data_IF_491575935384
#
_entry.id   IF_491575935384
#
_cell.length_a   1.000
_cell.length_b   1.000
_cell.length_c   1.000
_cell.angle_alpha   90.00
_cell.angle_beta   90.00
_cell.angle_gamma   90.00
#
_symmetry.space_group_name_H-M   'P 1'
#
loop_
_entity.id
_entity.type
_entity.pdbx_description
1 polymer ?
#
# COMPACT_ATOMS: atom_id res chain seq x y z
N UNK A 1 15.17 26.36 5.91
CA UNK A 1 14.09 25.76 6.54
C UNK A 1 14.39 24.18 6.68
N UNK A 2 14.72 23.65 8.03
CA UNK A 2 14.74 22.27 7.84
C UNK A 2 13.29 21.58 7.70
N UNK A 3 13.98 20.88 6.68
CA UNK A 3 12.70 19.76 5.90
C UNK A 3 13.06 18.51 6.92
N UNK A 4 12.17 18.71 7.92
CA UNK A 4 11.64 17.15 9.17
C UNK A 4 11.63 16.22 8.18
N UNK A 5 12.36 15.59 8.53
CA UNK A 5 12.49 14.22 7.95
C UNK A 5 11.43 13.01 8.56
N UNK A 6 10.11 13.55 8.55
CA UNK A 6 9.00 12.85 9.25
C UNK A 6 9.45 11.14 9.03
N UNK A 7 10.21 10.51 10.04
CA UNK A 7 10.11 9.19 10.02
C UNK A 7 8.69 8.88 9.87
N UNK A 8 8.73 7.83 9.20
CA UNK A 8 7.19 6.84 8.66
C UNK A 8 7.01 6.04 9.49
N UNK A 9 6.09 5.75 9.75
CA UNK A 9 6.00 4.37 10.82
C UNK A 9 5.77 3.26 9.60
N UNK A 10 6.07 2.14 9.89
CA UNK A 10 5.75 1.49 8.23
C UNK A 10 4.93 0.02 8.85
N UNK A 11 4.40 -0.04 10.35
CA UNK A 11 3.69 -0.62 10.95
C UNK A 11 1.84 0.04 10.50
N UNK A 12 1.98 1.59 11.11
CA UNK A 12 0.71 2.11 10.17
C UNK A 12 0.74 1.87 9.05
N UNK A 13 1.68 1.97 8.21
CA UNK A 13 1.05 2.13 6.56
C UNK A 13 0.89 0.82 6.70
N UNK A 14 1.17 -0.29 6.75
CA UNK A 14 0.93 -1.80 6.57
C UNK A 14 -0.66 -1.79 7.19
N UNK A 15 -0.73 -1.54 8.42
CA UNK A 15 -2.23 -1.59 9.68
C UNK A 15 -3.35 -0.39 7.83
N UNK A 16 -2.96 0.39 7.73
CA UNK A 16 -3.42 1.11 6.93
C UNK A 16 -3.81 0.47 5.21
N UNK A 17 -2.96 0.14 4.81
CA UNK A 17 -3.23 -0.87 3.74
C UNK A 17 -3.44 -2.27 4.01
N UNK A 18 -3.45 -2.76 5.08
CA UNK A 18 -4.99 -3.17 5.64
C UNK A 18 -6.20 -3.25 5.91
N UNK A 19 -6.92 -2.28 6.40
CA UNK A 19 -7.91 -1.13 5.81
C UNK A 19 -8.44 -1.08 4.65
N UNK A 20 -7.40 -0.55 3.84
CA UNK A 20 -7.88 -0.39 2.58
C UNK A 20 -6.41 -0.64 1.43
N UNK A 21 -6.05 -1.54 0.69
CA UNK A 21 -4.90 -1.49 -0.37
C UNK A 21 -5.07 0.21 -1.00
N UNK A 22 -4.12 0.06 -0.47
CA UNK A 22 -3.39 1.69 -1.49
C UNK A 22 -3.44 2.53 -0.46
N UNK A 23 -4.30 3.09 0.80
CA UNK A 23 -3.61 3.45 2.07
C UNK A 23 -2.43 3.86 2.63
N UNK A 24 -1.88 2.63 2.77
CA UNK A 24 -0.42 2.87 3.10
C UNK A 24 0.80 3.47 2.24
N UNK A 25 0.20 3.06 0.88
CA UNK A 25 1.27 3.93 -0.09
C UNK A 25 1.05 5.30 -0.03
N UNK A 26 -0.28 5.77 -0.08
CA UNK A 26 -0.78 7.25 0.21
C UNK A 26 -0.34 8.11 1.30
N UNK A 27 -0.04 7.29 2.91
CA UNK A 27 0.80 8.03 3.72
C UNK A 27 2.10 8.01 3.67
N UNK A 28 2.59 6.92 3.27
CA UNK A 28 4.29 6.48 2.44
C UNK A 28 4.27 8.53 1.60
N UNK A 29 3.01 8.98 1.23
CA UNK A 29 3.48 10.32 -0.16
C UNK A 29 3.68 9.49 -1.52
N UNK A 30 3.40 8.04 -1.54
CA UNK A 30 3.20 7.33 -3.09
C UNK A 30 2.21 7.54 -3.72
N UNK A 31 1.50 8.76 -3.70
CA UNK A 31 -0.36 8.73 -4.22
C UNK A 31 -0.12 7.71 -5.57
N UNK A 32 1.04 7.97 -6.49
CA UNK A 32 0.47 7.19 -7.69
C UNK A 32 0.52 5.70 -7.61
N UNK A 33 1.32 4.85 -6.96
CA UNK A 33 1.34 3.55 -6.86
C UNK A 33 -0.04 3.31 -5.54
N UNK A 34 -0.56 4.35 -4.31
CA UNK A 34 -1.81 4.23 -3.95
C UNK A 34 -2.85 3.69 -4.83
N UNK A 35 -3.25 5.04 -5.92
CA UNK A 35 -4.05 4.83 -7.04
C UNK A 35 -3.72 3.43 -7.49
N UNK A 36 -3.03 3.24 -8.13
CA UNK A 36 -2.97 1.87 -8.81
C UNK A 36 -3.44 0.49 -7.97
N UNK A 37 -2.97 0.45 -6.57
CA UNK A 37 -3.53 -0.49 -6.05
C UNK A 37 -4.73 -0.95 -5.39
N UNK A 38 -5.39 0.61 -5.33
CA UNK A 38 -7.22 0.73 -5.51
C UNK A 38 -7.65 0.47 -6.48
N UNK A 39 -7.01 0.99 -7.93
CA UNK A 39 -7.62 0.44 -8.85
C UNK A 39 -7.62 -1.33 -9.53
N UNK A 40 -6.82 -1.95 -9.05
CA UNK A 40 -6.38 -3.36 -8.61
C UNK A 40 -7.41 -4.03 -7.77
N UNK A 41 -7.73 -3.48 -6.75
CA UNK A 41 -8.61 -3.86 -5.97
C UNK A 41 -10.25 -3.44 -6.07
N UNK A 42 -10.30 -2.73 -6.87
CA UNK A 42 -11.70 -2.40 -7.37
C UNK A 42 -12.08 -3.51 -8.97
N UNK A 43 -11.29 -3.69 -9.38
CA UNK A 43 -11.15 -4.58 -10.15
C UNK A 43 -11.31 -6.19 -9.56
N UNK A 44 -10.41 -6.27 -8.50
CA UNK A 44 -10.86 -7.57 -7.80
C UNK A 44 -11.73 -8.21 -7.42
N UNK A 45 -12.75 -6.76 -6.50
CA UNK A 45 -13.58 -7.03 -6.51
C UNK A 45 -14.85 -7.49 -7.16
N UNK A 46 -14.68 -7.42 -8.57
CA UNK A 46 -15.84 -7.44 -9.41
C UNK A 46 -15.41 -8.45 -10.08
N UNK A 47 -14.31 -9.14 -10.21
CA UNK A 47 -13.28 -10.97 -10.68
C UNK A 47 -13.78 -11.62 -9.56
N UNK A 48 -14.49 -11.26 -7.94
CA UNK A 48 -14.55 -12.12 -6.75
C UNK A 48 -16.34 -12.61 -7.20
N UNK A 49 -16.40 -12.33 -8.16
CA UNK A 49 -18.24 -13.05 -8.70
C UNK A 49 -17.98 -13.99 -9.27
N UNK A 50 -16.89 -14.25 -9.61
CA UNK A 50 -16.57 -15.29 -10.62
C UNK A 50 -15.70 -16.35 -9.83
N UNK A 51 -15.56 -16.35 -8.42
CA UNK A 51 -14.79 -17.08 -7.16
C UNK A 51 -13.03 -17.02 -7.67
N UNK A 52 -12.91 -16.66 -9.39
CA UNK A 52 -11.17 -16.52 -8.89
C UNK A 52 -10.71 -15.13 -7.81
N UNK A 53 -11.92 -14.35 -8.07
CA UNK A 53 -10.97 -13.05 -6.94
C UNK A 53 -11.04 -13.45 -5.77
N UNK A 54 -11.55 -14.31 -5.46
CA UNK A 54 -11.12 -14.35 -3.80
C UNK A 54 -9.39 -14.88 -3.64
N UNK A 55 -9.13 -15.48 -4.37
CA UNK A 55 -7.55 -15.93 -4.03
C UNK A 55 -6.45 -14.86 -5.07
N UNK A 56 -6.49 -14.02 -5.99
CA UNK A 56 -5.93 -13.08 -6.50
C UNK A 56 -6.73 -11.21 -5.23
N UNK A 57 -7.02 -11.43 -4.88
CA UNK A 57 -7.78 -10.58 -4.18
C UNK A 57 -6.30 -10.64 -3.05
N UNK A 58 -6.93 -11.89 -2.40
CA UNK A 58 -5.97 -12.55 -0.74
C UNK A 58 -4.47 -12.24 -1.09
N UNK A 59 -3.90 -12.59 -2.62
CA UNK A 59 -2.35 -12.40 -2.38
C UNK A 59 -2.13 -10.73 -2.75
N UNK A 60 -2.87 -10.08 -3.55
CA UNK A 60 -2.91 -8.40 -3.71
C UNK A 60 -2.90 -8.01 -2.38
N UNK A 61 -3.75 -8.26 -1.74
CA UNK A 61 -4.03 -7.47 -0.05
C UNK A 61 -2.37 -7.91 0.20
N UNK A 62 -2.40 -9.05 0.58
CA UNK A 62 -0.73 -9.33 1.45
C UNK A 62 0.17 -8.33 1.12
N UNK A 63 0.19 -8.74 -0.76
CA UNK A 63 1.50 -8.06 -1.34
C UNK A 63 1.39 -6.42 -0.95
N UNK A 64 0.06 -5.60 -1.10
CA UNK A 64 -0.01 -4.29 -0.45
C UNK A 64 0.30 -3.92 0.82
N UNK A 65 0.10 -4.80 1.91
CA UNK A 65 0.85 -4.60 3.38
C UNK A 65 2.71 -4.50 3.06
N UNK A 66 3.02 -5.72 2.33
CA UNK A 66 4.53 -5.88 2.21
C UNK A 66 4.92 -4.39 1.34
N UNK A 67 4.23 -3.88 0.63
CA UNK A 67 4.67 -3.37 -0.31
C UNK A 67 4.96 -2.16 0.33
N UNK A 68 3.81 -1.62 1.27
CA UNK A 68 3.52 -0.38 2.04
C UNK A 68 4.22 -0.06 3.16
N UNK A 69 4.89 -2.02 3.65
CA UNK A 69 5.87 -1.85 5.14
C UNK A 69 7.22 -1.61 4.52
N UNK A 70 7.61 -2.18 3.69
CA UNK A 70 8.87 -2.03 2.61
C UNK A 70 8.91 -0.48 1.98
N UNK A 71 8.05 -0.07 1.61
CA UNK A 71 8.45 1.77 1.32
C UNK A 71 8.15 2.53 2.16
N UNK A 72 7.75 2.54 3.44
CA UNK A 72 7.64 3.30 4.04
C UNK A 72 9.35 2.97 5.41
N UNK A 73 9.88 1.79 5.07
CA UNK A 73 11.16 1.42 5.72
C UNK A 73 12.70 2.11 4.56
N UNK A 74 12.32 2.28 3.38
CA UNK A 74 12.75 2.64 1.91
C UNK A 74 13.35 4.08 2.38
N UNK A 75 11.73 4.65 2.63
CA UNK A 75 11.66 6.36 3.05
C UNK A 75 12.32 6.53 4.41
N UNK A 76 12.47 5.96 5.12
CA UNK A 76 12.90 6.21 6.21
C UNK A 76 14.44 6.09 6.34
N UNK A 77 14.96 4.73 5.50
CA UNK A 77 16.74 5.20 4.74
C UNK A 77 16.80 6.00 3.81
N UNK A 78 16.19 7.07 3.86
CA UNK A 78 16.62 7.69 2.90
C UNK A 78 16.93 7.50 1.44
N UNK A 79 15.98 6.43 1.32
CA UNK A 79 16.20 5.53 -0.20
C UNK A 79 15.61 6.28 -1.33
N UNK A 80 14.74 6.87 -1.13
CA UNK A 80 13.58 7.85 -2.42
C UNK A 80 12.92 9.05 -1.65
N UNK A 81 12.91 10.00 -2.12
CA UNK A 81 12.50 10.78 -1.98
C UNK A 81 10.87 11.34 -3.12
#
# INVERSE_FOLDING_TARGET
>A
MEVRTRIKDPGLAAVLSFFFSGLGQIYNGQILKGLLFMAVQAINLVLMLVLVGFFTGFIVWIWAMVDAYTSAERINAGGVR
#
